data_IF_969265106287
#
_entry.id   IF_969265106287
#
_cell.length_a   1.000
_cell.length_b   1.000
_cell.length_c   1.000
_cell.angle_alpha   90.00
_cell.angle_beta   90.00
_cell.angle_gamma   90.00
#
_symmetry.space_group_name_H-M   'P 1'
#
loop_
_entity.id
_entity.type
_entity.pdbx_description
1 polymer ?
#
# COMPACT_ATOMS: atom_id res chain seq x y z
N UNK A 1 -2.02 -23.79 10.54
CA UNK A 1 -2.30 -22.55 9.44
C UNK A 1 -1.61 -21.70 9.27
N UNK A 2 -0.78 -21.50 8.43
CA UNK A 2 -0.66 -19.72 8.56
C UNK A 2 -1.38 -19.00 8.96
N UNK A 3 -1.21 -17.43 9.29
CA UNK A 3 -2.33 -16.92 10.00
C UNK A 3 -2.70 -15.86 8.82
N UNK A 4 -1.43 -15.88 7.68
CA UNK A 4 -2.10 -15.05 6.26
C UNK A 4 -3.16 -15.54 5.61
N UNK A 5 -3.40 -16.93 5.53
CA UNK A 5 -4.35 -17.73 4.80
C UNK A 5 -5.53 -17.80 5.50
N UNK A 6 -5.63 -17.45 6.60
CA UNK A 6 -7.00 -16.98 7.64
C UNK A 6 -7.18 -15.64 7.61
N UNK A 7 -6.40 -15.00 7.48
CA UNK A 7 -6.88 -14.22 7.02
C UNK A 7 -7.70 -13.50 6.10
N UNK A 8 -6.56 -13.96 4.97
CA UNK A 8 -7.41 -13.59 3.73
C UNK A 8 -9.05 -14.87 3.57
N UNK A 9 -9.09 -15.49 4.49
CA UNK A 9 -10.44 -15.71 4.19
C UNK A 9 -11.33 -15.23 4.55
N UNK A 10 -11.35 -14.05 5.75
CA UNK A 10 -11.85 -13.38 6.44
C UNK A 10 -11.79 -12.13 5.58
N UNK A 11 -10.84 -11.80 5.16
CA UNK A 11 -10.71 -10.33 4.32
C UNK A 11 -11.51 -10.33 2.94
N UNK A 12 -11.30 -11.34 2.44
CA UNK A 12 -11.65 -11.80 1.02
C UNK A 12 -12.92 -12.56 0.81
N UNK A 13 -13.55 -13.25 1.98
CA UNK A 13 -14.55 -14.13 2.03
C UNK A 13 -16.20 -13.20 1.30
N UNK A 14 -16.23 -13.82 0.23
CA UNK A 14 -17.59 -13.44 -0.63
C UNK A 14 -18.83 -13.76 -0.77
N UNK A 15 -18.93 -15.16 0.56
CA UNK A 15 -20.03 -15.17 0.52
C UNK A 15 -20.80 -14.52 2.00
N UNK A 16 -19.82 -13.52 2.52
CA UNK A 16 -20.21 -12.79 3.50
C UNK A 16 -21.42 -11.44 3.21
N UNK A 17 -22.46 -11.17 4.10
CA UNK A 17 -22.91 -9.92 3.37
C UNK A 17 -22.13 -8.79 3.43
N UNK A 18 -22.50 -7.91 2.66
CA UNK A 18 -21.74 -6.65 2.35
C UNK A 18 -21.50 -5.67 3.28
N UNK A 19 -22.78 -6.01 4.05
CA UNK A 19 -22.86 -4.62 5.33
C UNK A 19 -22.03 -5.06 6.60
N UNK A 20 -21.62 -6.19 6.69
CA UNK A 20 -21.14 -6.93 7.67
C UNK A 20 -19.60 -6.69 7.31
N UNK A 21 -18.95 -7.21 5.88
CA UNK A 21 -17.84 -7.01 5.34
C UNK A 21 -17.20 -5.74 5.30
N UNK A 22 -18.13 -4.69 5.37
CA UNK A 22 -18.59 -2.88 5.85
C UNK A 22 -17.77 -2.46 6.65
N UNK A 23 -18.37 -2.90 8.05
CA UNK A 23 -18.44 -2.75 9.46
C UNK A 23 -17.19 -3.44 10.06
N UNK A 24 -16.83 -4.40 9.07
CA UNK A 24 -15.62 -5.20 9.38
C UNK A 24 -14.42 -4.56 9.17
N UNK A 25 -14.30 -3.76 7.62
CA UNK A 25 -12.95 -3.41 7.30
C UNK A 25 -12.90 -1.76 7.98
N UNK A 26 -14.53 -1.03 7.97
CA UNK A 26 -14.75 -0.01 8.85
C UNK A 26 -13.76 -0.26 10.63
N UNK A 27 -13.66 -0.86 11.10
CA UNK A 27 -13.50 -1.05 12.23
C UNK A 27 -11.44 -1.72 12.31
N UNK A 28 -11.31 -2.09 11.41
CA UNK A 28 -9.81 -2.76 11.25
C UNK A 28 -9.22 -1.43 10.64
N UNK A 29 -9.59 -0.52 9.87
CA UNK A 29 -8.82 0.69 9.36
C UNK A 29 -8.74 1.62 10.73
N UNK A 30 -9.49 1.61 11.05
CA UNK A 30 -9.41 2.19 12.81
C UNK A 30 -8.85 1.80 13.90
N UNK A 31 -8.46 0.37 14.03
CA UNK A 31 -7.27 -0.31 14.55
C UNK A 31 -5.84 0.41 13.83
N UNK A 32 -5.71 -0.47 12.46
CA UNK A 32 -5.01 0.13 11.87
C UNK A 32 -3.80 1.47 11.87
N UNK A 33 -5.47 2.41 11.76
CA UNK A 33 -5.00 4.09 12.10
C UNK A 33 -3.76 4.14 13.30
N UNK A 34 -4.59 3.53 14.97
CA UNK A 34 -4.04 3.36 15.74
C UNK A 34 -2.74 2.58 16.07
N UNK A 35 -2.77 1.92 15.28
CA UNK A 35 -0.81 1.26 14.99
C UNK A 35 -0.10 2.36 14.58
N UNK A 36 -0.13 3.17 13.00
CA UNK A 36 0.49 3.84 12.52
C UNK A 36 1.19 5.04 13.25
N UNK A 37 -0.31 5.95 13.97
CA UNK A 37 0.01 6.71 14.80
C UNK A 37 0.91 6.49 15.88
N UNK A 38 1.21 5.50 16.52
CA UNK A 38 2.23 5.24 17.58
C UNK A 38 3.56 4.72 16.69
N UNK A 39 3.53 4.27 15.88
CA UNK A 39 5.14 3.85 14.75
C UNK A 39 5.19 4.81 14.21
N UNK A 40 4.39 5.91 13.73
CA UNK A 40 5.00 7.66 13.28
C UNK A 40 5.45 8.46 14.08
N UNK A 41 4.86 8.35 15.29
CA UNK A 41 5.49 8.95 16.42
C UNK A 41 7.39 9.27 16.82
N UNK A 42 7.22 7.55 16.80
CA UNK A 42 8.95 7.16 16.83
C UNK A 42 9.26 6.33 15.98
N UNK A 43 9.68 7.11 14.30
CA UNK A 43 9.80 6.12 12.94
C UNK A 43 11.05 5.25 13.08
N UNK A 44 11.72 5.96 13.93
CA UNK A 44 12.79 5.38 14.35
C UNK A 44 13.50 4.29 15.11
N UNK A 45 12.34 4.06 15.74
CA UNK A 45 12.63 3.19 17.05
C UNK A 45 12.22 1.68 16.04
N UNK A 46 13.06 0.54 16.76
CA UNK A 46 13.15 -0.95 16.54
C UNK A 46 12.07 -1.37 17.12
N UNK A 47 11.32 -1.66 16.63
CA UNK A 47 10.02 -2.43 16.87
C UNK A 47 9.58 -3.92 16.63
N UNK A 48 10.24 -4.73 17.73
CA UNK A 48 10.35 -6.53 16.81
C UNK A 48 9.84 -7.11 18.06
N UNK A 49 9.26 -8.22 17.48
CA UNK A 49 8.75 -9.54 18.37
C UNK A 49 7.96 -10.55 17.80
N UNK A 50 7.49 -11.40 18.52
CA UNK A 50 6.49 -12.24 17.79
C UNK A 50 5.04 -12.07 17.40
N UNK A 51 4.68 -12.50 16.57
CA UNK A 51 2.75 -11.80 16.22
C UNK A 51 2.21 -11.83 17.37
N UNK A 52 2.30 -12.82 18.68
CA UNK A 52 1.51 -12.38 19.40
C UNK A 52 2.32 -11.08 20.42
N UNK A 53 3.19 -10.85 20.68
CA UNK A 53 3.48 -9.86 21.61
C UNK A 53 3.25 -8.48 20.60
N UNK A 54 3.01 -8.44 19.56
CA UNK A 54 3.04 -7.01 18.86
C UNK A 54 1.55 -7.00 18.82
N UNK A 55 0.98 -8.35 18.76
CA UNK A 55 -0.81 -7.93 18.68
C UNK A 55 -1.03 -7.34 20.08
N UNK A 56 -0.44 -7.82 21.03
CA UNK A 56 -0.40 -7.36 22.86
C UNK A 56 -0.18 -6.20 22.90
N UNK A 57 1.24 -5.77 22.40
CA UNK A 57 1.61 -4.82 22.30
C UNK A 57 0.62 -3.35 21.98
N UNK A 58 -0.24 -3.54 21.02
CA UNK A 58 -1.12 -2.74 20.19
C UNK A 58 -2.38 -3.13 20.59
N UNK A 59 -2.50 -4.05 21.44
CA UNK A 59 -3.89 -4.24 21.82
C UNK A 59 -5.18 -4.87 20.43
N UNK A 60 -4.35 -5.48 19.68
CA UNK A 60 -5.01 -6.38 18.14
C UNK A 60 -5.07 -7.59 18.98
N UNK A 61 -6.06 -8.36 18.68
CA UNK A 61 -5.95 -9.69 18.50
C UNK A 61 -5.00 -10.04 17.30
N UNK A 62 -4.39 -11.39 17.55
CA UNK A 62 -3.87 -12.01 16.13
C UNK A 62 -4.12 -11.85 15.13
N UNK A 63 -5.24 -12.03 14.29
CA UNK A 63 -5.90 -12.12 13.51
C UNK A 63 -5.48 -10.47 12.71
N UNK A 64 -6.27 -9.05 13.26
CA UNK A 64 -5.97 -8.03 13.39
C UNK A 64 -4.42 -7.68 12.94
N UNK A 65 -3.52 -7.99 13.99
CA UNK A 65 -1.89 -7.79 13.52
C UNK A 65 -1.67 -8.68 12.41
N UNK A 66 -2.29 -9.91 12.45
CA UNK A 66 -1.92 -10.52 10.63
C UNK A 66 -1.87 -9.77 9.57
N UNK A 67 -3.15 -9.01 9.54
CA UNK A 67 -3.88 -7.91 8.35
C UNK A 67 -2.99 -6.52 8.23
N UNK A 68 -2.53 -6.13 9.55
CA UNK A 68 -1.80 -5.48 9.48
C UNK A 68 -0.26 -5.63 9.28
N UNK A 69 0.50 -7.08 9.39
CA UNK A 69 1.65 -7.39 8.63
C UNK A 69 1.87 -7.58 7.63
N UNK A 70 0.41 -8.39 6.75
CA UNK A 70 0.28 -8.12 5.79
C UNK A 70 0.27 -6.94 4.58
N UNK A 71 -0.38 -6.21 5.14
CA UNK A 71 -0.12 -4.51 4.63
C UNK A 71 0.79 -4.19 4.83
N UNK A 72 1.70 -3.78 5.95
CA UNK A 72 2.92 -3.37 5.96
C UNK A 72 4.36 -3.70 5.38
N UNK A 73 4.14 -4.92 5.12
CA UNK A 73 5.23 -6.12 4.54
C UNK A 73 6.58 -5.28 3.66
N UNK A 74 5.08 -4.85 2.25
CA UNK A 74 6.09 -4.06 1.69
C UNK A 74 6.46 -3.26 1.66
N UNK A 75 6.36 -2.28 2.71
CA UNK A 75 6.62 -1.28 3.26
C UNK A 75 8.51 -1.41 3.89
N UNK A 76 8.34 -2.61 4.69
CA UNK A 76 9.75 -2.74 5.43
C UNK A 76 11.12 -2.92 4.49
N UNK A 77 11.85 -2.54 5.75
CA UNK A 77 13.32 -2.91 5.19
C UNK A 77 13.78 -3.71 4.78
N UNK A 78 12.97 -5.10 6.04
CA UNK A 78 13.33 -6.27 5.52
C UNK A 78 12.18 -7.37 5.72
N UNK A 79 11.51 -7.59 4.52
CA UNK A 79 10.11 -8.22 4.67
C UNK A 79 10.14 -9.36 5.52
N UNK A 80 8.98 -9.66 6.09
CA UNK A 80 8.76 -10.47 7.35
C UNK A 80 8.45 -11.99 6.82
N UNK A 81 8.20 -13.29 7.13
CA UNK A 81 7.80 -14.44 6.28
C UNK A 81 5.95 -14.33 7.07
N UNK A 82 5.23 -13.53 5.93
CA UNK A 82 4.05 -13.39 6.00
C UNK A 82 3.37 -14.56 5.61
N UNK A 83 3.77 -15.58 4.80
CA UNK A 83 3.36 -16.92 4.11
C UNK A 83 3.73 -18.10 5.23
N UNK A 84 4.46 -17.95 6.02
CA UNK A 84 4.35 -19.07 6.67
C UNK A 84 4.43 -18.77 8.24
N UNK A 85 3.61 -17.46 8.62
CA UNK A 85 3.71 -16.64 9.64
C UNK A 85 2.92 -17.75 10.60
N UNK A 86 3.28 -17.76 11.99
CA UNK A 86 2.39 -18.19 13.02
C UNK A 86 2.62 -17.29 14.39
N UNK A 87 1.67 -17.50 15.50
CA UNK A 87 1.61 -16.81 16.68
C UNK A 87 2.98 -16.28 17.13
N UNK A 88 3.85 -17.26 17.44
CA UNK A 88 5.31 -17.24 17.98
C UNK A 88 6.46 -16.87 17.12
N UNK A 89 5.88 -16.78 15.82
CA UNK A 89 7.17 -16.04 14.59
C UNK A 89 7.26 -14.65 15.30
N UNK A 90 8.56 -14.37 14.89
CA UNK A 90 9.39 -13.42 14.97
C UNK A 90 9.54 -12.70 14.17
N UNK A 91 8.53 -11.01 14.34
CA UNK A 91 8.90 -9.80 13.15
C UNK A 91 9.39 -8.78 13.19
N UNK A 92 9.49 -7.97 12.45
CA UNK A 92 9.93 -6.28 12.95
C UNK A 92 9.03 -5.76 11.85
N UNK A 93 8.89 -4.49 12.60
CA UNK A 93 7.78 -3.09 12.21
C UNK A 93 9.08 -2.08 11.52
N UNK A 94 10.55 -2.32 11.17
CA UNK A 94 11.24 -1.61 10.56
C UNK A 94 10.66 -1.12 9.02
N UNK A 95 10.01 0.43 9.07
CA UNK A 95 9.53 0.56 7.83
C UNK A 95 10.60 1.17 6.98
N UNK A 96 10.67 1.59 5.44
CA UNK A 96 11.37 2.55 5.05
C UNK A 96 10.14 3.82 4.74
N UNK A 97 10.45 4.88 5.65
CA UNK A 97 9.27 5.85 5.48
C UNK A 97 8.70 6.67 4.40
N UNK A 98 9.41 6.33 3.23
CA UNK A 98 9.33 7.46 1.91
C UNK A 98 8.45 6.32 1.21
N UNK A 99 9.20 5.06 1.45
CA UNK A 99 8.45 3.58 0.64
C UNK A 99 7.19 3.54 1.43
N UNK A 100 6.95 3.16 2.25
CA UNK A 100 5.38 3.19 2.96
C UNK A 100 4.78 4.55 3.04
N UNK A 101 4.64 5.81 3.33
CA UNK A 101 4.45 6.88 2.40
C UNK A 101 3.76 6.56 1.05
N UNK A 102 4.71 6.70 0.02
CA UNK A 102 4.23 6.18 -1.38
C UNK A 102 3.60 5.00 -1.46
N UNK A 103 3.45 3.92 -0.50
CA UNK A 103 2.50 2.65 -0.67
C UNK A 103 1.48 3.04 -0.05
N UNK A 104 1.02 3.59 1.05
CA UNK A 104 -0.12 4.27 1.29
C UNK A 104 -0.57 4.84 0.19
N UNK A 105 -0.32 5.93 -0.37
CA UNK A 105 -0.69 6.92 -1.58
C UNK A 105 -1.35 6.23 -2.84
N UNK A 106 -0.41 5.21 -3.11
CA UNK A 106 -0.99 3.63 -4.15
C UNK A 106 -2.26 3.51 -3.57
N UNK A 107 -2.16 2.71 -2.38
CA UNK A 107 -3.21 2.01 -1.63
C UNK A 107 -4.81 3.09 -1.94
N UNK A 108 -4.54 3.93 -1.78
CA UNK A 108 -5.51 5.23 -1.79
C UNK A 108 -6.11 5.43 -0.04
N UNK A 109 -4.80 4.92 1.13
CA UNK A 109 -5.39 5.04 2.28
C UNK A 109 -5.46 6.46 2.81
N UNK A 110 -6.17 7.71 2.33
CA UNK A 110 -5.78 8.70 2.86
C UNK A 110 -5.97 8.58 4.68
N UNK A 111 -6.61 7.86 5.61
CA UNK A 111 -6.57 7.50 7.18
C UNK A 111 -5.45 7.61 7.32
N UNK A 112 -4.25 6.89 6.47
CA UNK A 112 -3.07 7.31 6.77
C UNK A 112 -1.75 8.00 6.26
N UNK A 113 -2.13 8.08 5.17
CA UNK A 113 -1.29 9.29 4.68
C UNK A 113 -1.13 10.33 5.09
N UNK A 114 -2.41 11.19 4.96
CA UNK A 114 -3.11 12.64 6.19
C UNK A 114 -2.62 12.58 7.28
N UNK A 115 -1.94 11.48 8.01
CA UNK A 115 -1.57 11.40 9.32
C UNK A 115 -0.98 12.54 9.93
N UNK A 116 -1.36 13.69 10.87
CA UNK A 116 -0.14 14.48 11.42
C UNK A 116 0.90 14.13 11.69
N UNK A 117 1.47 12.90 12.43
CA UNK A 117 3.00 12.72 12.65
C UNK A 117 3.64 12.70 10.98
N UNK A 118 2.90 12.21 10.29
CA UNK A 118 4.17 12.83 8.77
C UNK A 118 4.76 13.98 8.76
N UNK A 119 4.02 15.24 9.05
CA UNK A 119 4.37 16.69 9.50
C UNK A 119 6.05 16.19 10.62
N UNK A 120 6.19 15.79 11.08
CA UNK A 120 7.29 15.88 12.08
C UNK A 120 8.57 14.93 11.04
N UNK A 121 8.30 14.11 10.49
CA UNK A 121 8.87 13.15 9.33
C UNK A 121 9.20 13.74 8.19
N UNK A 122 8.60 14.48 7.52
CA UNK A 122 8.66 15.30 6.36
C UNK A 122 8.06 16.68 6.35
N UNK A 123 9.24 17.63 6.05
CA UNK A 123 8.36 18.69 5.56
C UNK A 123 7.06 18.68 4.25
N UNK A 124 6.55 19.70 4.31
CA UNK A 124 5.66 20.04 3.33
C UNK A 124 5.92 19.92 1.86
N UNK A 125 6.72 20.20 1.19
CA UNK A 125 7.97 20.25 -0.13
C UNK A 125 8.04 18.49 -0.07
N UNK A 126 8.55 18.22 0.97
CA UNK A 126 8.61 16.47 0.59
C UNK A 126 7.43 15.97 0.58
N UNK A 127 6.36 15.99 1.53
CA UNK A 127 5.26 15.33 1.73
C UNK A 127 4.89 15.33 0.29
N UNK A 128 4.35 16.30 -0.42
CA UNK A 128 3.89 17.23 -1.34
C UNK A 128 4.78 16.25 -2.59
N UNK A 129 5.98 16.57 -2.89
CA UNK A 129 6.71 15.60 -3.82
C UNK A 129 6.42 14.11 -3.74
N UNK A 130 6.43 13.32 -2.89
CA UNK A 130 6.15 12.14 -2.54
C UNK A 130 4.95 11.34 -3.47
N UNK A 131 3.96 12.78 -2.73
CA UNK A 131 2.56 12.15 -2.93
C UNK A 131 2.12 12.34 -4.76
N UNK A 132 2.77 13.64 -5.08
CA UNK A 132 3.02 13.66 -6.74
C UNK A 132 3.91 12.82 -7.58
N UNK A 133 5.15 12.28 -6.83
CA UNK A 133 6.15 11.17 -7.80
C UNK A 133 4.70 9.64 -7.82
N UNK A 134 4.44 9.53 -7.06
CA UNK A 134 3.84 8.17 -6.55
C UNK A 134 2.34 8.33 -7.60
N UNK A 135 1.57 9.52 -7.54
CA UNK A 135 0.69 9.36 -8.60
C UNK A 135 0.96 9.12 -9.59
N UNK A 136 2.37 9.72 -10.58
CA UNK A 136 2.94 10.23 -11.48
C UNK A 136 3.22 8.70 -12.45
N UNK A 137 3.84 7.97 -10.65
CA UNK A 137 4.24 6.39 -11.47
C UNK A 137 3.21 5.33 -12.08
N UNK A 138 2.16 5.48 -11.57
CA UNK A 138 0.90 4.22 -12.14
C UNK A 138 0.22 5.58 -13.24
N UNK A 139 0.44 6.93 -13.42
CA UNK A 139 -0.44 7.13 -15.24
C UNK A 139 0.83 6.49 -16.19
N UNK A 140 0.27 5.30 -16.87
CA UNK A 140 0.78 5.32 -18.31
C UNK A 140 0.23 6.81 -18.87
N UNK A 141 1.23 7.11 -19.57
CA UNK A 141 1.48 8.03 -20.51
C UNK A 141 1.09 7.20 -22.12
N UNK A 142 0.30 8.04 -21.73
CA UNK A 142 -0.28 7.27 -23.74
C UNK A 142 0.30 8.00 -24.82
N UNK A 143 1.92 7.84 -25.28
CA UNK A 143 2.32 8.82 -26.12
C UNK A 143 1.04 9.78 -27.11
N UNK A 144 1.38 10.74 -27.63
CA UNK A 144 0.01 11.88 -28.93
C UNK A 144 0.00 10.82 -29.53
N UNK A 145 -1.26 10.15 -29.59
CA UNK A 145 -2.10 9.75 -30.74
C UNK A 145 -1.59 9.93 -31.95
N UNK A 146 -1.37 9.60 -32.97
CA UNK A 146 -0.90 9.62 -34.58
C UNK A 146 -2.18 10.07 -35.11
N UNK A 147 -2.59 10.59 -35.10
CA UNK A 147 -3.54 11.65 -36.27
C UNK A 147 -4.01 11.14 -37.49
N UNK A 148 -5.00 10.44 -37.52
CA UNK A 148 -5.44 9.78 -38.80
C UNK A 148 -4.88 11.20 -40.36
N UNK A 149 -4.38 12.37 -40.59
CA UNK A 149 -4.09 12.79 -41.38
C UNK A 149 -2.58 13.09 -40.82
N UNK A 150 -2.07 13.05 -39.61
CA UNK A 150 -0.71 13.21 -39.44
C UNK A 150 0.42 12.51 -40.37
N UNK A 151 2.11 13.00 -40.51
CA UNK A 151 2.61 12.39 -41.16
C UNK A 151 2.74 10.95 -40.89
N UNK A 152 3.23 9.36 -41.55
CA UNK A 152 3.36 8.61 -40.47
C UNK A 152 4.79 8.41 -40.50
N UNK A 153 4.60 7.77 -39.29
CA UNK A 153 5.89 7.69 -38.54
C UNK A 153 6.93 6.66 -39.03
N UNK A 154 6.73 5.85 -40.08
CA UNK A 154 7.21 4.86 -41.25
C UNK A 154 8.13 5.43 -41.57
N UNK A 155 8.35 6.69 -42.10
CA UNK A 155 9.53 7.09 -42.87
C UNK A 155 9.26 8.03 -44.83
N UNK A 156 7.31 6.78 -44.48
CA UNK A 156 6.61 7.13 -45.89
C UNK A 156 6.78 8.36 -46.15
N UNK A 157 6.51 9.40 -45.90
CA UNK A 157 5.72 10.60 -46.42
C UNK A 157 4.56 10.60 -46.30
N UNK A 158 3.67 9.65 -46.50
CA UNK A 158 2.33 9.63 -45.99
C UNK A 158 1.82 10.10 -45.32
N UNK A 159 -0.04 10.83 -45.34
CA UNK A 159 -0.29 10.72 -44.25
C UNK A 159 -0.68 8.80 -43.82
N UNK A 160 -1.00 8.90 -42.21
CA UNK A 160 -0.82 7.74 -41.50
C UNK A 160 -2.43 6.96 -41.69
N UNK A 161 -3.28 7.43 -42.35
CA UNK A 161 -4.23 6.69 -42.86
C UNK A 161 -4.04 5.97 -44.32
N UNK A 162 -3.13 6.46 -44.82
CA UNK A 162 -2.61 6.10 -45.99
C UNK A 162 -1.05 5.16 -46.46
N UNK A 163 -0.67 5.21 -45.16
CA UNK A 163 0.27 4.11 -44.85
C UNK A 163 0.14 2.73 -43.46
N UNK A 164 0.18 3.31 -42.59
CA UNK A 164 0.36 2.29 -41.43
C UNK A 164 -1.11 2.22 -40.66
N UNK A 165 -2.10 2.63 -41.30
CA UNK A 165 -3.59 2.42 -40.34
C UNK A 165 -4.28 2.03 -41.20
N UNK A 166 -3.77 1.71 -42.39
CA UNK A 166 -4.72 0.90 -43.63
C UNK A 166 -3.98 -0.42 -44.38
N UNK A 167 -3.13 -0.91 -43.18
CA UNK A 167 -2.38 -2.19 -43.31
C UNK A 167 -3.17 -3.19 -42.74
#
# INVERSE_FOLDING_TARGET
MALLEQWQKIAYNEKTDRGELQRFWQRYFLLEKGVYEKLLTNPDEKVEGTVKELADKYNLSVMEMTGFLDGINDSLVEPNPIDTMEEDTKVSLAFDKEKLYKNMVDAKADWLYELPQWNEIFDGETKRRLYLEQKKSGTVIVGKKIGRNDPCPCGSGKKYKYCCMNK
#
